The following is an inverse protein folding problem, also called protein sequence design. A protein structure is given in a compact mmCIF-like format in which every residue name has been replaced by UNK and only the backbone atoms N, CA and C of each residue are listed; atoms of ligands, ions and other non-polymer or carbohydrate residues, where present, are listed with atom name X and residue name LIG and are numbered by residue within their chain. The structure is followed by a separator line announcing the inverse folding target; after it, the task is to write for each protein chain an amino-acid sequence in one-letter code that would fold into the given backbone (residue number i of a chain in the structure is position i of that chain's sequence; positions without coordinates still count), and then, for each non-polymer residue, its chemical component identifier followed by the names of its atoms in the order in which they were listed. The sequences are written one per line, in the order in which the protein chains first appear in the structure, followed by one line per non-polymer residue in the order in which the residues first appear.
data_IF_797040637801
#
_entry.id   IF_797040637801
#
_cell.length_a   1.000
_cell.length_b   1.000
_cell.length_c   1.000
_cell.angle_alpha   90.00
_cell.angle_beta   90.00
_cell.angle_gamma   90.00
#
_symmetry.space_group_name_H-M   'P 1'
#
loop_
_entity.id
_entity.type
_entity.pdbx_description
1 polymer ?
#
# COMPACT_ATOMS: atom_id res chain seq x y z
N UNK A 1 2.03 -8.46 -16.94
CA UNK A 1 2.57 -7.47 -15.90
C UNK A 1 2.58 -5.94 -16.80
N UNK A 2 3.39 -5.87 -18.00
CA UNK A 2 3.37 -5.22 -18.57
C UNK A 2 1.94 -4.41 -19.58
N UNK A 3 1.20 -5.15 -20.06
CA UNK A 3 0.18 -4.65 -20.57
C UNK A 3 -1.11 -4.28 -19.58
N UNK A 4 -0.85 -4.88 -18.81
CA UNK A 4 -1.98 -4.18 -17.45
C UNK A 4 -0.90 -2.49 -17.05
N UNK A 5 -0.24 -2.49 -17.15
CA UNK A 5 0.18 -1.20 -16.96
C UNK A 5 0.44 -0.51 -17.98
N UNK A 6 -0.15 -0.65 -19.56
CA UNK A 6 0.15 0.01 -20.20
C UNK A 6 -0.47 1.58 -20.87
N UNK A 7 -1.47 1.69 -20.33
CA UNK A 7 -2.31 3.00 -19.97
C UNK A 7 -1.99 3.70 -18.81
N UNK A 8 -1.36 3.31 -17.91
CA UNK A 8 -1.26 4.01 -16.19
C UNK A 8 0.23 5.15 -16.99
N UNK A 9 0.39 6.11 -16.20
CA UNK A 9 1.11 7.29 -16.10
C UNK A 9 2.12 6.76 -15.89
N UNK A 10 3.90 7.70 -15.79
CA UNK A 10 4.78 7.27 -15.30
C UNK A 10 4.84 7.24 -13.55
N UNK A 11 4.23 8.52 -13.46
CA UNK A 11 3.83 8.19 -12.03
C UNK A 11 2.65 7.21 -11.13
N UNK A 12 2.41 6.51 -12.21
CA UNK A 12 1.52 5.53 -11.27
C UNK A 12 2.29 4.02 -11.29
N UNK A 13 3.23 4.04 -12.77
CA UNK A 13 4.05 3.04 -12.63
C UNK A 13 5.05 2.87 -11.74
N UNK A 14 5.81 4.32 -10.96
CA UNK A 14 6.59 3.93 -10.12
C UNK A 14 6.02 3.84 -8.45
N UNK A 15 4.80 3.96 -8.38
CA UNK A 15 3.57 3.59 -7.29
C UNK A 15 3.88 2.38 -7.03
N UNK A 16 3.50 1.64 -8.38
CA UNK A 16 3.36 0.40 -8.00
C UNK A 16 4.34 -0.70 -8.05
N UNK A 17 5.53 0.03 -8.56
CA UNK A 17 6.73 -0.68 -8.62
C UNK A 17 7.26 -0.42 -6.83
N UNK A 18 7.08 0.42 -6.59
CA UNK A 18 7.65 0.61 -4.95
C UNK A 18 6.78 0.03 -4.04
N UNK A 19 5.82 -0.07 -4.05
CA UNK A 19 4.84 -0.96 -3.93
C UNK A 19 4.53 -2.22 -3.51
N UNK A 20 5.66 -2.91 -4.87
CA UNK A 20 5.52 -4.49 -5.24
C UNK A 20 6.93 -5.28 -4.29
N UNK A 21 7.85 -3.94 -4.15
CA UNK A 21 9.02 -4.33 -3.52
C UNK A 21 8.80 -4.64 -1.84
N UNK A 22 7.72 -4.03 -1.56
CA UNK A 22 7.42 -4.32 0.34
C UNK A 22 7.04 -5.76 0.24
N UNK A 23 8.06 -6.64 1.21
CA UNK A 23 8.04 -7.87 1.32
C UNK A 23 6.88 -7.96 2.08
N UNK A 24 6.20 -9.55 2.05
CA UNK A 24 5.54 -10.15 3.34
C UNK A 24 5.63 -9.58 4.73
N UNK A 25 4.74 -9.32 5.65
CA UNK A 25 5.14 -9.30 6.83
C UNK A 25 5.35 -7.73 6.94
N UNK A 26 5.83 -6.88 5.76
CA UNK A 26 6.12 -5.46 6.13
C UNK A 26 4.82 -4.55 5.28
N UNK A 27 4.68 -3.56 6.33
CA UNK A 27 3.86 -2.26 5.94
C UNK A 27 4.78 -1.17 5.18
N UNK A 28 4.17 -0.35 4.80
CA UNK A 28 4.60 0.88 4.09
C UNK A 28 3.36 2.38 4.67
N UNK A 29 3.49 3.37 4.12
CA UNK A 29 2.51 4.44 4.42
C UNK A 29 2.38 5.08 3.07
N UNK A 30 1.33 5.52 2.96
CA UNK A 30 1.15 6.24 1.65
C UNK A 30 2.45 7.09 1.56
N UNK A 31 2.50 8.35 2.49
CA UNK A 31 3.62 9.26 2.47
C UNK A 31 4.99 8.79 2.32
N UNK A 32 5.52 7.44 3.16
CA UNK A 32 6.38 6.86 2.48
C UNK A 32 6.61 6.33 1.04
N UNK A 33 5.93 5.44 0.49
CA UNK A 33 5.78 5.70 -0.83
C UNK A 33 6.06 6.92 -1.37
N UNK A 34 5.06 7.67 -1.58
CA UNK A 34 5.66 9.25 -1.87
C UNK A 34 7.09 9.79 -1.70
N UNK A 35 7.74 10.05 -0.85
CA UNK A 35 9.62 9.70 -0.06
C UNK A 35 9.95 8.85 -1.05
N UNK A 36 9.79 7.97 -1.37
CA UNK A 36 10.51 6.42 -2.20
C UNK A 36 10.65 7.05 -3.52
N UNK A 37 9.59 7.92 -3.75
CA UNK A 37 9.53 8.35 -5.20
C UNK A 37 9.86 9.32 -5.99
N UNK A 38 10.29 10.15 -4.94
CA UNK A 38 11.09 11.64 -5.29
C UNK A 38 10.07 12.32 -4.90
N UNK A 39 8.66 12.04 -4.61
CA UNK A 39 7.80 13.34 -4.46
C UNK A 39 6.89 13.38 -3.21
N UNK A 40 7.59 13.69 -1.90
CA UNK A 40 7.05 13.67 -0.24
C UNK A 40 5.30 14.24 -0.56
N UNK A 41 5.08 15.05 -1.12
CA UNK A 41 3.92 16.03 -1.26
C UNK A 41 2.58 15.12 -2.20
N UNK A 42 2.87 14.10 -2.31
CA UNK A 42 2.14 13.34 -3.81
C UNK A 42 1.39 12.16 -2.67
N UNK A 43 1.36 11.88 -1.59
CA UNK A 43 0.79 11.28 -0.93
C UNK A 43 -0.58 11.03 -1.07
N UNK A 44 -1.90 11.64 -1.73
CA UNK A 44 -2.86 11.23 -2.22
C UNK A 44 -3.03 10.69 -3.24
N UNK A 45 -1.92 11.49 -3.98
CA UNK A 45 -2.12 10.62 -5.83
C UNK A 45 -1.27 9.27 -5.53
N UNK A 46 -0.88 8.78 -4.58
CA UNK A 46 -0.24 7.47 -4.08
C UNK A 46 -1.26 6.60 -4.08
N UNK A 47 -2.18 7.02 -3.01
CA UNK A 47 -3.60 6.71 -2.36
C UNK A 47 -4.89 6.38 -3.63
N UNK A 48 -4.50 7.07 -4.67
CA UNK A 48 -5.54 6.95 -6.14
C UNK A 48 -4.70 5.98 -6.80
N UNK A 49 -3.63 6.43 -6.73
CA UNK A 49 -3.13 5.48 -7.95
C UNK A 49 -3.07 3.76 -7.43
N UNK A 50 -2.84 3.39 -6.21
CA UNK A 50 -3.22 2.04 -5.46
C UNK A 50 -4.64 2.08 -5.14
N UNK A 51 -5.45 2.60 -5.61
CA UNK A 51 -7.04 2.52 -5.57
C UNK A 51 -7.79 1.34 -6.79
N UNK A 52 -6.40 2.46 -8.01
CA UNK A 52 -7.05 1.65 -9.37
C UNK A 52 -6.19 0.46 -9.62
N UNK A 53 -5.08 -0.26 -8.60
CA UNK A 53 -4.32 -1.18 -8.76
C UNK A 53 -4.85 -2.33 -9.83
N UNK A 54 -4.37 -2.72 -10.73
CA UNK A 54 -4.87 -3.67 -11.82
C UNK A 54 -3.89 -4.87 -11.53
N UNK A 55 -3.39 -4.71 -10.88
CA UNK A 55 -2.06 -6.19 -10.72
C UNK A 55 -2.61 -6.52 -8.90
N UNK A 56 -3.59 -6.25 -8.34
CA UNK A 56 -3.91 -6.88 -7.43
C UNK A 56 -4.14 -8.41 -6.86
N UNK A 57 -3.64 -9.37 -6.34
CA UNK A 57 -2.26 -8.82 -5.24
C UNK A 57 -1.12 -8.98 -5.15
N UNK A 58 -0.97 -9.02 -6.90
CA UNK A 58 0.81 -8.74 -7.11
C UNK A 58 1.24 -7.41 -6.88
N UNK A 59 0.62 -7.24 -7.18
CA UNK A 59 0.93 -5.01 -6.63
C UNK A 59 0.45 -5.34 -5.11
N UNK A 60 1.16 -5.26 -3.85
CA UNK A 60 0.25 -5.66 -2.69
C UNK A 60 -0.17 -4.30 -1.95
N UNK A 61 -1.41 -3.68 -2.15
CA UNK A 61 -1.94 -2.28 -2.06
C UNK A 61 -2.01 -2.42 -0.88
N UNK A 62 -2.41 -3.96 -0.57
CA UNK A 62 -2.90 -3.88 1.19
C UNK A 62 -1.85 -3.67 2.43
N UNK A 63 -0.43 -3.56 1.68
CA UNK A 63 0.61 -3.46 2.63
C UNK A 63 0.96 -2.16 3.12
N UNK A 64 -0.03 -0.78 2.17
CA UNK A 64 0.35 0.71 2.53
C UNK A 64 -0.93 1.07 2.87
N UNK A 65 -0.85 1.72 3.98
CA UNK A 65 -1.37 1.73 4.91
C UNK A 65 -1.35 4.13 5.09
N UNK A 66 -2.80 4.12 5.83
CA UNK A 66 -2.19 5.43 6.49
C UNK A 66 -1.35 6.25 7.75
N UNK A 67 -0.38 7.25 7.56
CA UNK A 67 -0.05 7.43 8.52
C UNK A 67 0.20 6.73 9.82
N UNK A 68 -1.43 6.88 10.65
CA UNK A 68 -1.61 6.71 11.67
C UNK A 68 -1.97 5.35 11.97
N UNK A 69 -1.21 4.55 10.82
CA UNK A 69 -1.69 3.07 10.96
C UNK A 69 -3.06 2.56 10.58
N UNK A 70 -4.27 3.65 9.74
CA UNK A 70 -5.53 3.31 10.03
C UNK A 70 -5.24 2.68 8.20
N UNK A 71 -6.54 1.47 8.08
CA UNK A 71 -6.69 1.25 6.50
C UNK A 71 -7.65 1.67 6.28
N UNK A 72 -7.23 2.67 4.08
CA UNK A 72 -8.32 3.50 3.89
C UNK A 72 -8.85 2.62 2.68
N UNK A 73 -9.99 3.00 2.65
CA UNK A 73 -10.83 2.25 1.90
C UNK A 73 -12.57 2.13 2.30
N UNK A 74 -13.51 1.47 1.37
CA UNK A 74 -15.15 0.99 2.45
C UNK A 74 -14.35 -0.19 3.07
N UNK A 75 -15.45 -0.30 3.58
CA UNK A 75 -15.74 -1.51 4.33
C UNK A 75 -15.43 -3.12 4.34
N UNK A 76 -16.21 -3.17 2.72
CA UNK A 76 -15.30 -4.60 2.11
C UNK A 76 -13.82 -4.77 1.91
N UNK A 77 -13.66 -3.71 1.59
CA UNK A 77 -11.69 -3.77 0.84
C UNK A 77 -11.16 -3.44 2.20
N UNK A 78 -11.74 -3.15 3.60
CA UNK A 78 -10.84 -2.96 4.81
C UNK A 78 -10.92 -4.12 5.52
N UNK A 79 -11.76 -4.98 5.03
CA UNK A 79 -12.17 -5.96 6.03
C UNK A 79 -11.08 -7.24 5.51
N UNK A 80 -11.06 -7.14 3.78
CA UNK A 80 -10.23 -7.94 3.21
C UNK A 80 -8.70 -7.61 3.62
N UNK A 81 -8.40 -6.18 3.46
CA UNK A 81 -7.18 -6.20 3.67
C UNK A 81 -6.75 -7.01 5.12
N UNK A 82 -7.55 -6.31 6.45
CA UNK A 82 -7.32 -7.17 7.09
C UNK A 82 -6.82 -8.54 7.47
N UNK A 83 -7.73 -9.25 6.92
CA UNK A 83 -7.84 -10.50 6.78
C UNK A 83 -6.40 -11.05 6.02
N UNK A 84 -5.75 -10.48 4.87
CA UNK A 84 -4.63 -10.59 4.29
C UNK A 84 -3.49 -10.42 5.20
N UNK A 85 -3.67 -9.18 6.02
CA UNK A 85 -2.14 -8.44 6.67
C UNK A 85 -2.48 -9.81 7.75
N UNK A 86 -3.41 -10.14 8.46
CA UNK A 86 -3.10 -10.99 9.46
C UNK A 86 -2.74 -11.99 8.79
N UNK A 87 -2.71 -12.82 8.43
CA UNK A 87 -2.31 -13.80 7.18
C UNK A 87 -0.88 -14.20 7.50
N UNK A 88 -0.41 -12.46 6.91
CA UNK A 88 1.42 -12.40 6.76
C UNK A 88 2.19 -12.22 7.92
N UNK A 89 1.29 -12.16 9.32
CA UNK A 89 1.50 -12.05 10.43
C UNK A 89 1.83 -10.50 11.30
N UNK A 90 0.74 -9.30 10.66
CA UNK A 90 0.40 -8.25 10.62
C UNK A 90 -0.23 -8.00 11.77
N UNK A 91 0.19 -7.38 12.85
CA UNK A 91 -0.23 -7.07 13.89
C UNK A 91 -1.67 -5.92 13.62
N UNK A 92 -2.72 -6.38 13.99
CA UNK A 92 -3.67 -4.83 14.18
C UNK A 92 -4.33 -5.30 15.88
N UNK A 93 -4.24 -3.66 16.11
CA UNK A 93 -4.93 -3.36 17.27
C UNK A 93 -6.18 -2.37 17.28
N UNK A 94 -7.40 -2.84 17.58
CA UNK A 94 -8.72 -1.57 17.24
C UNK A 94 -8.98 -1.55 15.99
N UNK A 95 -8.47 -2.14 15.13
CA UNK A 95 -8.88 -1.83 13.40
C UNK A 95 -7.62 -1.21 13.19
N UNK A 96 -6.79 -1.06 13.68
CA UNK A 96 -5.10 -0.08 13.03
C UNK A 96 -4.03 -0.65 13.18
N UNK A 97 -3.11 -0.69 12.59
CA UNK A 97 -1.65 -1.02 12.97
C UNK A 97 -1.12 -0.59 13.82
N UNK A 98 0.06 -1.14 14.45
CA UNK A 98 0.82 -0.77 14.99
C UNK A 98 2.22 -0.42 14.17
N UNK A 99 2.49 0.99 14.26
CA UNK A 99 3.65 0.93 12.92
C UNK A 99 4.92 1.17 14.20
N UNK A 100 6.09 -0.22 13.97
CA UNK A 100 6.77 0.30 14.65
C UNK A 100 8.08 -0.18 13.34
N UNK A 101 9.56 0.07 13.64
CA UNK A 101 10.33 -0.48 12.67
C UNK A 101 10.39 -1.23 12.61
N UNK A 102 10.27 -2.03 12.54
CA UNK A 102 10.11 -3.67 12.43
C UNK A 102 9.34 -3.98 11.25
N UNK A 103 7.88 -3.38 11.05
CA UNK A 103 7.36 -3.66 9.95
C UNK A 103 7.35 -3.14 9.13
N UNK A 104 7.65 -1.27 9.65
CA UNK A 104 7.74 -0.43 8.32
C UNK A 104 9.11 -0.69 7.21
N UNK A 105 8.67 -0.41 6.14
CA UNK A 105 9.28 -0.68 4.63
C UNK A 105 9.39 0.76 4.15
#
# INVERSE_FOLDING_TARGET
MIEALKDKSPFEIDVYVATYRIPEGKVSTYKRIAEKIGKPKAYRAVGNALHKNPLSPIVPCHRVVASDGSLSGDKKGDKRRRAILKKEGVHLENGRLLLSKEILC
#
